data_IF_621990256936
#
_entry.id   IF_621990256936
#
_cell.length_a   1.000
_cell.length_b   1.000
_cell.length_c   1.000
_cell.angle_alpha   90.00
_cell.angle_beta   90.00
_cell.angle_gamma   90.00
#
_symmetry.space_group_name_H-M   'P 1'
#
loop_
_entity.id
_entity.type
_entity.pdbx_description
1 polymer ?
#
# COMPACT_ATOMS: atom_id res chain seq x y z
N UNK A 1 5.67 4.32 -29.39
CA UNK A 1 4.86 5.15 -28.46
C UNK A 1 4.13 4.45 -27.57
N UNK A 2 3.38 3.01 -27.62
CA UNK A 2 2.52 3.06 -26.60
C UNK A 2 2.63 2.12 -25.67
N UNK A 3 3.99 1.26 -25.62
CA UNK A 3 5.33 0.92 -24.46
C UNK A 3 5.52 1.97 -23.44
N UNK A 4 5.81 2.70 -24.01
CA UNK A 4 6.53 3.94 -23.03
C UNK A 4 5.32 4.59 -22.55
N UNK A 5 4.26 5.13 -22.94
CA UNK A 5 2.78 5.51 -22.22
C UNK A 5 2.57 4.16 -20.68
N UNK A 6 2.69 3.23 -21.44
CA UNK A 6 2.52 1.65 -20.00
C UNK A 6 3.17 2.38 -18.90
N UNK A 7 4.65 2.07 -19.49
CA UNK A 7 5.69 1.83 -18.56
C UNK A 7 5.34 3.25 -17.45
N UNK A 8 5.04 4.57 -18.13
CA UNK A 8 4.99 5.68 -17.57
C UNK A 8 3.45 6.10 -16.98
N UNK A 9 2.38 4.59 -17.06
CA UNK A 9 1.23 4.81 -16.38
C UNK A 9 1.45 3.92 -15.26
N UNK A 10 1.07 4.18 -13.70
CA UNK A 10 0.78 3.68 -12.28
C UNK A 10 -0.18 3.54 -11.89
N UNK A 11 -0.92 2.48 -12.14
CA UNK A 11 -2.10 2.13 -11.09
C UNK A 11 -2.31 1.61 -9.89
N UNK A 12 -3.34 2.77 -9.19
CA UNK A 12 -2.59 2.15 -7.51
C UNK A 12 -4.20 1.20 -7.28
N UNK A 13 -4.80 0.79 -6.74
CA UNK A 13 -6.24 -0.02 -6.55
C UNK A 13 -5.67 -0.13 -5.13
N UNK A 14 -7.39 0.61 -4.68
CA UNK A 14 -7.66 0.72 -3.16
C UNK A 14 -7.37 1.98 -2.82
N UNK A 15 -8.82 2.93 -2.62
CA UNK A 15 -8.64 4.26 -1.77
C UNK A 15 -9.11 4.18 -0.91
N UNK A 16 -8.61 3.31 0.18
CA UNK A 16 -7.95 2.81 1.64
C UNK A 16 -6.66 4.19 1.80
N UNK A 17 -6.83 4.19 3.25
CA UNK A 17 -5.34 4.41 3.96
C UNK A 17 -4.07 4.37 3.02
N UNK A 18 -3.94 3.39 2.83
CA UNK A 18 -2.74 2.82 2.48
C UNK A 18 -2.50 3.45 0.46
N UNK A 19 -3.52 2.92 0.34
CA UNK A 19 -3.32 3.97 -1.53
C UNK A 19 -3.68 5.04 -1.87
N UNK A 20 -4.18 5.83 -0.76
CA UNK A 20 -3.87 7.19 -0.84
C UNK A 20 -3.09 7.45 -0.33
N UNK A 21 -2.06 7.18 0.42
CA UNK A 21 -0.43 7.51 0.82
C UNK A 21 -0.16 7.19 0.33
N UNK A 22 0.28 6.08 -0.42
CA UNK A 22 1.07 5.58 -1.89
C UNK A 22 1.18 6.69 -2.82
N UNK A 23 -0.22 6.89 -3.41
CA UNK A 23 -0.44 7.52 -4.35
C UNK A 23 0.09 8.77 -4.08
N UNK A 24 -0.38 9.40 -3.58
CA UNK A 24 0.55 10.88 -3.21
C UNK A 24 2.49 10.99 -2.87
N UNK A 25 2.56 9.81 -2.16
CA UNK A 25 4.12 9.20 -1.89
C UNK A 25 4.69 9.42 -3.34
N UNK A 26 4.05 8.54 -4.22
CA UNK A 26 4.43 8.24 -5.92
C UNK A 26 4.33 9.42 -6.70
N UNK A 27 3.26 9.88 -6.42
CA UNK A 27 3.58 11.78 -6.87
C UNK A 27 4.20 12.29 -6.68
N UNK A 28 4.28 13.02 -5.42
CA UNK A 28 5.77 13.77 -5.15
C UNK A 28 7.19 13.26 -5.32
N UNK A 29 7.52 11.76 -5.41
CA UNK A 29 8.75 11.03 -5.83
C UNK A 29 8.58 11.47 -7.41
N UNK A 30 7.84 11.10 -8.10
CA UNK A 30 7.92 11.33 -9.41
C UNK A 30 8.10 12.90 -10.03
N UNK A 31 7.12 13.51 -9.59
CA UNK A 31 6.81 15.34 -10.03
C UNK A 31 7.93 16.29 -9.00
N UNK A 32 8.30 15.28 -8.30
CA UNK A 32 9.79 16.46 -7.27
C UNK A 32 10.96 15.60 -7.88
N UNK A 33 12.01 14.83 -7.50
CA UNK A 33 13.35 14.29 -7.83
C UNK A 33 13.84 13.41 -8.87
N UNK A 34 12.66 12.92 -9.32
CA UNK A 34 12.79 11.62 -10.40
C UNK A 34 12.69 12.46 -11.74
N UNK A 35 11.57 13.47 -12.07
CA UNK A 35 12.03 14.09 -13.56
C UNK A 35 13.08 15.37 -13.61
N UNK A 36 13.74 15.48 -12.27
CA UNK A 36 15.09 15.90 -12.63
C UNK A 36 15.99 15.29 -12.77
N UNK A 37 16.18 14.16 -12.43
CA UNK A 37 16.75 12.87 -12.62
C UNK A 37 17.17 12.48 -14.33
N UNK A 38 15.66 12.32 -14.31
CA UNK A 38 15.53 11.81 -16.16
C UNK A 38 14.93 12.53 -16.97
N UNK A 39 15.68 13.95 -17.94
CA UNK A 39 14.96 15.10 -18.40
C UNK A 39 14.45 14.36 -19.47
N UNK A 40 14.52 12.85 -20.15
CA UNK A 40 14.16 12.45 -21.77
C UNK A 40 12.60 12.26 -21.80
N UNK A 41 12.14 12.38 -20.13
CA UNK A 41 10.55 11.83 -19.81
C UNK A 41 9.43 13.56 -19.63
N UNK A 42 8.63 14.12 -20.10
CA UNK A 42 7.71 14.94 -19.95
C UNK A 42 7.25 14.76 -19.38
N UNK A 43 6.48 16.01 -17.92
CA UNK A 43 5.90 16.12 -16.92
C UNK A 43 4.70 15.26 -17.49
N UNK A 44 4.01 15.38 -18.36
CA UNK A 44 2.56 14.80 -19.35
C UNK A 44 2.68 14.01 -19.85
N UNK A 45 3.65 13.05 -20.06
CA UNK A 45 3.84 11.62 -19.96
C UNK A 45 3.47 10.58 -19.19
N UNK A 46 3.65 10.93 -17.87
CA UNK A 46 3.69 10.17 -16.39
C UNK A 46 2.05 10.26 -15.69
N UNK A 47 1.23 9.54 -15.75
CA UNK A 47 0.00 9.42 -15.51
C UNK A 47 0.20 8.32 -14.21
N UNK A 48 -0.73 9.21 -13.08
CA UNK A 48 -0.96 8.21 -11.96
C UNK A 48 -2.38 8.42 -11.77
N UNK A 49 -2.50 6.83 -11.38
CA UNK A 49 -4.32 6.54 -11.42
C UNK A 49 -4.57 5.47 -9.99
N UNK A 50 -5.57 6.12 -9.25
CA UNK A 50 -5.88 5.72 -8.65
C UNK A 50 -7.47 4.83 -8.93
N UNK A 51 -7.35 3.86 -8.62
CA UNK A 51 -9.06 3.43 -8.63
C UNK A 51 -9.31 2.69 -7.20
N UNK A 52 -10.78 3.42 -7.25
CA UNK A 52 -11.38 3.02 -5.96
C UNK A 52 -12.65 2.24 -6.38
N UNK A 53 -13.56 1.41 -6.33
CA UNK A 53 -14.57 0.68 -6.19
C UNK A 53 -15.97 1.38 -5.87
N UNK A 54 -15.77 1.96 -4.66
CA UNK A 54 -17.24 2.78 -4.12
C UNK A 54 -17.24 3.84 -4.48
N UNK A 55 -17.59 5.31 -4.42
CA UNK A 55 -17.93 6.18 -4.60
C UNK A 55 -17.43 7.58 -4.08
N UNK A 56 -16.02 6.85 -2.93
CA UNK A 56 -15.59 8.28 -2.34
C UNK A 56 -14.11 7.37 -1.41
N UNK A 57 -12.90 8.28 -1.34
CA UNK A 57 -11.86 7.52 -0.53
C UNK A 57 -11.73 7.62 0.39
N UNK A 58 -11.60 6.98 1.62
CA UNK A 58 -11.10 6.83 3.05
C UNK A 58 -12.53 6.39 3.70
N UNK A 59 -13.38 5.29 3.23
CA UNK A 59 -14.42 5.26 3.29
C UNK A 59 -15.06 5.36 4.98
N UNK A 60 -14.03 4.71 5.92
CA UNK A 60 -14.47 5.04 7.41
C UNK A 60 -14.33 6.34 7.94
N UNK A 61 -13.99 7.68 7.25
CA UNK A 61 -13.62 8.77 7.83
C UNK A 61 -15.25 9.37 7.35
N UNK A 62 -15.33 10.74 7.77
CA UNK A 62 -16.29 11.70 7.47
C UNK A 62 -15.81 12.39 5.80
N UNK A 63 -17.11 12.45 5.48
CA UNK A 63 -16.78 12.50 3.81
C UNK A 63 -16.51 13.86 3.39
N UNK A 64 -16.47 14.94 4.45
CA UNK A 64 -15.55 16.24 3.93
C UNK A 64 -14.22 16.19 4.85
N UNK A 65 -13.51 14.91 4.87
CA UNK A 65 -12.06 14.34 4.85
C UNK A 65 -11.72 14.08 3.58
N UNK A 66 -12.32 13.08 3.06
CA UNK A 66 -12.67 12.02 1.82
C UNK A 66 -12.50 13.02 0.41
N UNK A 67 -13.39 13.99 0.87
CA UNK A 67 -13.06 15.12 -0.45
C UNK A 67 -12.20 16.18 -0.56
N UNK A 68 -11.37 16.15 0.80
CA UNK A 68 -10.11 16.51 0.93
C UNK A 68 -9.28 16.18 0.44
N UNK A 69 -9.55 14.28 0.98
CA UNK A 69 -7.75 13.88 0.34
C UNK A 69 -7.78 13.31 -1.48
N UNK A 70 -9.07 13.93 -2.14
CA UNK A 70 -9.50 13.80 -3.36
C UNK A 70 -8.75 14.95 -4.10
N UNK A 71 -8.82 16.49 -3.57
CA UNK A 71 -9.21 17.40 -4.05
C UNK A 71 -7.14 17.46 -4.23
N UNK A 72 -6.49 17.24 -2.75
CA UNK A 72 -4.89 17.36 -2.58
C UNK A 72 -4.36 16.19 -3.48
N UNK A 73 -4.70 15.18 -4.13
CA UNK A 73 -4.29 14.02 -4.76
C UNK A 73 -4.45 14.71 -6.29
N UNK A 74 -5.42 15.57 -6.61
CA UNK A 74 -5.83 15.90 -7.74
C UNK A 74 -4.73 17.12 -8.13
N UNK A 75 -4.34 18.05 -7.29
CA UNK A 75 -3.46 18.65 -6.75
C UNK A 75 -2.09 18.26 -7.24
N UNK A 76 -2.20 16.79 -6.69
CA UNK A 76 -0.89 16.34 -6.97
C UNK A 76 -1.01 15.47 -8.38
N UNK A 77 -1.39 16.15 -9.72
CA UNK A 77 -1.84 15.15 -10.32
C UNK A 77 -1.92 13.65 -10.39
N UNK A 78 -2.75 13.34 -9.12
CA UNK A 78 -3.03 11.74 -9.06
C UNK A 78 -4.45 11.83 -9.83
N UNK A 79 -4.89 10.57 -11.18
CA UNK A 79 -6.23 10.60 -11.50
C UNK A 79 -7.07 9.71 -10.61
N UNK A 80 -7.95 10.21 -9.87
CA UNK A 80 -8.93 9.09 -8.74
C UNK A 80 -10.09 8.65 -9.90
N UNK A 81 -10.27 7.61 -9.64
CA UNK A 81 -11.31 7.03 -10.48
C UNK A 81 -12.15 6.05 -9.53
N UNK A 82 -13.75 6.36 -9.41
CA UNK A 82 -14.76 5.79 -8.40
C UNK A 82 -15.39 5.10 -9.13
N UNK A 83 -16.18 4.07 -8.67
CA UNK A 83 -17.02 3.12 -9.25
C UNK A 83 -16.28 1.99 -10.45
N UNK A 84 -14.70 2.10 -10.34
CA UNK A 84 -14.33 1.04 -10.73
C UNK A 84 -13.51 -0.17 -9.73
N UNK A 85 -14.54 -1.35 -10.13
CA UNK A 85 -14.13 -2.15 -9.24
C UNK A 85 -13.22 -3.39 -10.28
N UNK A 86 -11.80 -3.56 -9.99
CA UNK A 86 -10.92 -4.66 -10.46
C UNK A 86 -11.57 -5.69 -10.90
N UNK A 87 -12.15 -6.41 -12.65
CA UNK A 87 -12.26 -7.41 -12.72
C UNK A 87 -11.02 -8.40 -12.67
N UNK A 88 -9.81 -7.81 -13.45
CA UNK A 88 -8.38 -8.64 -13.73
C UNK A 88 -7.62 -7.77 -14.10
N UNK A 89 -6.50 -8.32 -13.49
CA UNK A 89 -5.08 -8.00 -13.22
C UNK A 89 -3.91 -8.61 -14.60
N UNK A 90 -3.42 -7.87 -15.76
CA UNK A 90 -2.57 -9.20 -16.29
C UNK A 90 -0.92 -8.21 -16.51
N UNK A 91 -0.15 -8.26 -17.61
CA UNK A 91 1.31 -7.82 -17.99
C UNK A 91 0.95 -6.27 -18.04
N UNK A 92 0.10 -6.15 -19.21
CA UNK A 92 -0.44 -4.87 -19.61
C UNK A 92 -1.68 -4.16 -19.06
N UNK A 93 -1.99 -4.58 -18.04
CA UNK A 93 -2.86 -3.31 -17.31
C UNK A 93 -4.17 -3.90 -16.31
N UNK A 94 -5.27 -3.04 -16.53
CA UNK A 94 -6.08 -3.30 -15.25
C UNK A 94 -7.70 -3.25 -16.17
N UNK A 95 -8.08 -4.39 -16.10
CA UNK A 95 -9.59 -4.10 -16.61
C UNK A 95 -10.77 -3.95 -15.26
N UNK A 96 -11.31 -3.19 -15.73
CA UNK A 96 -12.35 -2.91 -14.70
C UNK A 96 -13.73 -3.53 -14.72
N UNK A 97 -14.61 -3.86 -14.47
CA UNK A 97 -15.78 -4.68 -14.24
C UNK A 97 -16.91 -4.12 -15.29
N UNK A 98 -16.82 -2.90 -15.69
CA UNK A 98 -17.46 -1.94 -16.90
C UNK A 98 -17.02 -2.29 -18.08
N UNK A 99 -16.02 -3.13 -18.49
CA UNK A 99 -15.14 -3.43 -19.83
C UNK A 99 -13.90 -2.31 -19.92
N UNK A 100 -13.58 -0.95 -19.33
CA UNK A 100 -12.59 0.33 -19.33
C UNK A 100 -11.05 -0.53 -19.20
N UNK A 101 -10.42 -0.74 -19.79
CA UNK A 101 -8.94 -0.83 -19.91
C UNK A 101 -8.18 -0.04 -19.17
N UNK A 102 -7.37 0.09 -18.28
CA UNK A 102 -6.01 1.14 -17.80
C UNK A 102 -4.89 0.21 -18.03
N UNK A 103 -4.27 0.73 -19.54
CA UNK A 103 -2.68 0.21 -20.01
C UNK A 103 -1.94 0.54 -18.76
N UNK A 104 -1.03 -0.16 -17.97
CA UNK A 104 0.23 0.08 -17.45
C UNK A 104 1.17 -1.33 -16.99
N UNK A 105 2.32 -1.00 -17.36
CA UNK A 105 3.18 -1.87 -16.73
C UNK A 105 3.17 -2.17 -15.35
N UNK A 106 2.90 -1.04 -14.30
CA UNK A 106 3.09 -0.85 -12.61
C UNK A 106 1.93 -0.95 -12.02
N UNK A 107 0.99 -2.32 -11.41
CA UNK A 107 0.20 -2.03 -11.20
C UNK A 107 0.61 -2.33 -9.01
N UNK A 108 -0.23 -1.42 -8.01
CA UNK A 108 0.02 -1.51 -7.08
C UNK A 108 -1.14 -1.81 -6.22
N UNK A 109 -1.40 -2.89 -5.71
CA UNK A 109 -2.63 -3.18 -5.40
C UNK A 109 -2.57 -2.84 -3.53
N UNK A 110 -2.83 -2.45 -3.51
CA UNK A 110 -4.06 -2.19 -1.93
C UNK A 110 -5.53 -2.39 -0.98
N UNK A 111 -5.88 -3.42 -2.25
CA UNK A 111 -7.17 -3.32 -1.57
C UNK A 111 -7.80 -4.65 -1.20
N UNK A 112 -8.44 -4.56 0.12
CA UNK A 112 -8.72 -6.21 0.59
C UNK A 112 -8.01 -6.92 1.40
N UNK A 113 -8.16 -7.25 2.60
CA UNK A 113 -7.51 -8.14 3.12
C UNK A 113 -8.50 -9.82 3.34
N UNK A 114 -6.93 -10.47 2.89
CA UNK A 114 -8.13 -11.96 3.22
C UNK A 114 -7.42 -12.64 4.52
N UNK A 115 -8.27 -13.66 5.32
CA UNK A 115 -7.38 -14.41 6.30
C UNK A 115 -6.57 -14.90 5.50
N UNK A 116 -5.82 -16.03 6.70
CA UNK A 116 -5.13 -16.10 6.39
C UNK A 116 -5.59 -18.02 5.62
N UNK A 117 -5.20 -18.27 4.43
CA UNK A 117 -6.08 -19.87 3.44
C UNK A 117 -5.92 -20.78 4.12
N UNK A 118 -4.71 -20.96 4.97
CA UNK A 118 -4.27 -22.24 5.56
C UNK A 118 -5.21 -22.57 6.84
N UNK A 119 -5.74 -21.50 7.55
CA UNK A 119 -6.49 -21.71 8.58
C UNK A 119 -7.58 -22.72 8.72
N UNK A 120 -8.24 -23.18 7.68
CA UNK A 120 -9.26 -24.08 7.86
C UNK A 120 -8.08 -25.69 7.46
N UNK A 121 -7.40 -26.21 7.11
CA UNK A 121 -5.79 -26.90 6.74
C UNK A 121 -5.49 -26.95 8.70
N UNK A 122 -5.84 -26.03 9.64
CA UNK A 122 -5.54 -26.50 10.99
C UNK A 122 -6.66 -26.55 11.58
N UNK A 123 -7.73 -26.80 11.15
CA UNK A 123 -9.01 -27.14 11.42
C UNK A 123 -9.66 -26.04 12.15
N UNK A 124 -9.23 -24.93 11.91
CA UNK A 124 -9.95 -23.36 12.30
C UNK A 124 -11.36 -23.39 11.88
N UNK A 125 -12.50 -23.03 11.79
CA UNK A 125 -13.62 -22.60 11.91
C UNK A 125 -12.49 -21.27 10.82
N UNK A 126 -13.87 -21.45 9.47
CA UNK A 126 -13.65 -20.01 8.42
C UNK A 126 -14.63 -19.61 8.10
N UNK A 127 -14.82 -18.20 8.41
CA UNK A 127 -16.15 -17.22 8.15
C UNK A 127 -16.01 -16.45 6.51
N UNK A 128 -16.55 -14.60 6.63
CA UNK A 128 -16.28 -14.59 5.86
C UNK A 128 -14.63 -13.79 5.59
N UNK A 129 -14.76 -13.55 4.71
CA UNK A 129 -13.08 -13.31 4.06
C UNK A 129 -12.17 -14.62 4.98
N UNK A 130 -12.32 -15.37 4.77
CA UNK A 130 -11.08 -16.26 4.98
C UNK A 130 -10.80 -16.25 6.44
N UNK A 131 -11.41 -15.11 7.50
CA UNK A 131 -11.26 -15.30 9.29
C UNK A 131 -12.16 -16.54 9.98
N UNK A 132 -11.17 -16.15 11.48
CA UNK A 132 -11.70 -17.25 12.23
C UNK A 132 -12.68 -16.61 13.22
N UNK A 133 -13.75 -16.91 13.05
CA UNK A 133 -14.64 -16.68 14.64
C UNK A 133 -14.33 -16.98 15.71
N UNK A 134 -14.14 -15.75 16.34
CA UNK A 134 -14.14 -15.62 17.96
C UNK A 134 -14.96 -15.58 18.64
N UNK A 135 -15.11 -15.71 20.07
CA UNK A 135 -16.28 -15.17 21.02
C UNK A 135 -15.82 -13.97 22.01
N UNK A 136 -16.41 -13.76 22.94
CA UNK A 136 -15.90 -12.24 23.59
C UNK A 136 -14.58 -12.27 23.81
N UNK A 137 -13.93 -13.36 24.36
CA UNK A 137 -12.48 -13.64 24.93
C UNK A 137 -11.93 -13.48 23.81
N UNK A 138 -11.69 -13.83 22.54
CA UNK A 138 -11.16 -13.85 21.31
C UNK A 138 -10.68 -15.27 20.97
N UNK A 139 -11.40 -16.10 21.64
CA UNK A 139 -11.33 -17.77 21.87
C UNK A 139 -12.32 -18.05 20.87
N UNK A 140 -11.61 -19.91 20.33
CA UNK A 140 -12.58 -20.61 19.97
C UNK A 140 -13.61 -20.56 20.62
N UNK A 141 -15.02 -20.95 20.02
CA UNK A 141 -16.05 -22.08 20.56
C UNK A 141 -15.71 -22.95 21.34
N UNK A 142 -15.27 -23.48 20.34
CA UNK A 142 -15.05 -25.08 21.27
C UNK A 142 -13.66 -25.28 21.02
N UNK A 143 -12.62 -24.70 21.87
CA UNK A 143 -11.25 -24.79 21.88
C UNK A 143 -10.93 -23.42 22.79
N UNK A 144 -11.36 -23.15 24.10
CA UNK A 144 -11.20 -21.93 24.77
C UNK A 144 -9.69 -21.47 24.83
N UNK A 145 -8.67 -22.76 24.86
CA UNK A 145 -7.78 -22.62 25.25
C UNK A 145 -6.33 -21.75 24.04
N UNK A 146 -7.34 -21.70 22.84
CA UNK A 146 -6.84 -21.28 21.08
C UNK A 146 -7.40 -20.12 21.17
N UNK A 147 -6.64 -19.06 21.15
CA UNK A 147 -6.91 -17.34 20.99
C UNK A 147 -6.85 -16.97 19.63
N UNK A 148 -7.59 -16.61 18.74
CA UNK A 148 -6.79 -15.85 17.25
C UNK A 148 -7.28 -14.35 17.56
N UNK A 149 -6.22 -13.73 17.26
CA UNK A 149 -6.10 -11.88 17.02
C UNK A 149 -5.81 -11.48 15.99
N UNK A 150 -5.78 -10.19 15.73
CA UNK A 150 -5.47 -9.81 14.67
C UNK A 150 -6.12 -9.72 13.39
N UNK A 151 -5.68 -9.55 12.28
CA UNK A 151 -6.37 -9.54 10.95
C UNK A 151 -7.09 -10.87 10.42
N UNK A 152 -6.67 -12.33 11.35
CA UNK A 152 -7.07 -13.30 11.07
C UNK A 152 -8.40 -13.52 12.12
N UNK A 153 -8.68 -12.57 12.91
CA UNK A 153 -9.79 -12.98 13.99
C UNK A 153 -11.08 -12.18 13.14
N UNK A 154 -12.06 -13.05 13.31
CA UNK A 154 -13.39 -12.35 13.18
C UNK A 154 -14.40 -12.11 14.63
N UNK A 155 -14.77 -11.06 14.98
CA UNK A 155 -15.32 -10.28 15.59
C UNK A 155 -16.09 -9.31 15.45
N UNK A 156 -17.43 -9.75 15.32
CA UNK A 156 -18.28 -8.13 15.47
C UNK A 156 -18.09 -6.98 16.80
N UNK A 157 -18.67 -5.97 16.72
CA UNK A 157 -18.83 -4.77 17.75
C UNK A 157 -20.44 -5.32 18.42
N UNK A 158 -20.77 -4.37 18.95
CA UNK A 158 -21.85 -4.32 19.71
C UNK A 158 -22.83 -3.82 18.91
N UNK A 159 -22.52 -3.04 17.45
CA UNK A 159 -23.58 -2.90 16.25
C UNK A 159 -23.86 -3.71 15.38
N UNK A 160 -22.92 -5.08 15.20
CA UNK A 160 -22.80 -6.21 15.02
C UNK A 160 -22.20 -5.90 13.41
N UNK A 161 -21.27 -5.20 13.32
CA UNK A 161 -20.29 -4.81 12.70
C UNK A 161 -18.77 -5.61 12.47
N UNK A 162 -18.20 -5.76 11.66
CA UNK A 162 -16.85 -7.23 11.87
C UNK A 162 -16.29 -5.64 12.00
N UNK A 163 -14.94 -5.68 13.43
CA UNK A 163 -14.08 -5.31 13.87
C UNK A 163 -12.96 -5.03 12.23
N UNK A 164 -12.52 -3.65 12.53
CA UNK A 164 -11.56 -3.26 11.05
C UNK A 164 -10.35 -4.20 11.32
N UNK A 165 -9.78 -4.84 10.05
CA UNK A 165 -8.20 -5.21 9.94
C UNK A 165 -7.50 -4.05 10.25
N UNK A 166 -7.33 -3.94 10.85
CA UNK A 166 -6.38 -2.63 11.35
C UNK A 166 -5.38 -2.93 12.65
N UNK A 167 -4.37 -2.24 12.79
CA UNK A 167 -2.94 -2.62 13.41
C UNK A 167 -3.65 -2.20 15.35
N UNK A 168 -4.72 -1.53 15.35
CA UNK A 168 -5.13 -0.87 16.67
C UNK A 168 -5.65 -1.74 17.44
N UNK A 169 -6.56 -2.73 16.12
CA UNK A 169 -7.43 -3.93 16.82
C UNK A 169 -6.58 -4.67 17.32
N UNK A 170 -5.69 -5.03 16.41
CA UNK A 170 -4.78 -6.21 16.16
C UNK A 170 -3.89 -6.60 17.83
N UNK A 171 -3.37 -4.69 18.27
CA UNK A 171 -2.77 -4.28 19.39
C UNK A 171 -3.54 -4.59 20.89
N UNK A 172 -5.03 -4.11 20.90
CA UNK A 172 -6.11 -4.16 21.75
C UNK A 172 -6.29 -5.74 21.82
N UNK A 173 -6.54 -6.47 21.02
CA UNK A 173 -6.59 -7.94 20.89
C UNK A 173 -5.57 -8.57 21.80
N UNK A 174 -4.48 -8.66 21.14
CA UNK A 174 -2.96 -8.71 21.39
C UNK A 174 -3.18 -8.80 22.91
N UNK A 175 -3.66 -7.57 23.73
CA UNK A 175 -3.00 -7.26 25.12
C UNK A 175 -4.14 -7.31 25.94
N UNK A 176 -5.53 -7.92 25.23
CA UNK A 176 -6.32 -7.99 25.85
C UNK A 176 -6.43 -9.91 26.24
N UNK A 177 -5.83 -10.59 25.24
CA UNK A 177 -5.55 -11.87 25.35
C UNK A 177 -4.62 -12.08 26.32
N UNK A 178 -3.08 -11.15 26.12
CA UNK A 178 -2.34 -11.65 27.05
C UNK A 178 -2.29 -11.14 28.84
N UNK A 179 -3.31 -10.09 28.91
CA UNK A 179 -3.72 -10.00 30.26
C UNK A 179 -4.71 -11.34 31.11
N UNK A 180 -5.61 -12.20 30.18
CA UNK A 180 -6.59 -12.70 30.22
C UNK A 180 -5.24 -14.22 30.62
N UNK A 181 -4.90 -14.18 29.69
CA UNK A 181 -4.10 -15.81 29.66
C UNK A 181 -3.26 -15.81 31.24
N UNK A 182 -2.87 -14.21 32.03
CA UNK A 182 -2.51 -14.20 32.81
C UNK A 182 -3.44 -14.11 33.71
N UNK A 183 -4.52 -13.86 34.04
CA UNK A 183 -5.62 -13.92 34.55
C UNK A 183 -6.04 -15.31 35.12
N UNK A 184 -5.85 -16.13 34.10
CA UNK A 184 -6.56 -17.49 34.17
C UNK A 184 -5.39 -18.28 34.78
N UNK A 185 -4.07 -17.90 34.64
CA UNK A 185 -3.04 -18.82 35.33
C UNK A 185 -2.74 -18.41 36.66
N UNK A 186 -3.60 -17.61 37.31
CA UNK A 186 -3.55 -16.93 38.69
C UNK A 186 -4.76 -17.59 39.45
N UNK A 187 -5.57 -18.30 38.55
CA UNK A 187 -7.26 -18.66 39.13
C UNK A 187 -8.09 -17.62 39.05
N UNK A 188 -7.81 -16.35 38.25
CA UNK A 188 -8.91 -15.38 38.38
C UNK A 188 -9.74 -15.36 36.87
N UNK A 189 -11.13 -14.77 36.67
CA UNK A 189 -11.53 -15.19 35.49
C UNK A 189 -11.26 -14.35 34.47
N UNK A 190 -11.58 -14.48 32.78
CA UNK A 190 -10.99 -13.62 31.91
C UNK A 190 -12.16 -12.53 31.48
N UNK A 191 -12.11 -11.45 31.01
CA UNK A 191 -12.33 -10.55 30.78
C UNK A 191 -12.65 -10.00 29.49
N UNK A 192 -13.82 -10.02 28.84
CA UNK A 192 -14.33 -9.63 27.25
C UNK A 192 -13.61 -8.60 26.64
N UNK A 193 -13.21 -8.57 25.86
CA UNK A 193 -12.72 -7.78 24.51
C UNK A 193 -13.54 -6.81 23.89
N UNK A 194 -13.49 -5.37 24.00
CA UNK A 194 -13.85 -4.49 23.94
C UNK A 194 -13.16 -3.46 23.25
N UNK A 195 -13.67 -3.03 21.62
CA UNK A 195 -12.54 -2.56 20.92
C UNK A 195 -12.40 -0.82 21.12
N UNK A 196 -11.61 0.03 21.45
CA UNK A 196 -12.03 1.33 21.90
C UNK A 196 -11.28 2.05 20.51
N UNK A 197 -11.86 2.61 19.48
CA UNK A 197 -11.55 3.11 18.31
C UNK A 197 -11.15 4.58 18.52
N UNK A 198 -9.21 4.91 18.59
CA UNK A 198 -8.94 5.68 18.68
C UNK A 198 -8.81 6.57 17.61
N UNK A 199 -9.07 6.25 16.22
CA UNK A 199 -9.76 7.15 15.28
C UNK A 199 -8.46 6.49 14.22
N UNK A 200 -8.40 7.38 13.08
CA UNK A 200 -7.62 7.14 11.65
C UNK A 200 -6.69 8.72 11.38
N UNK A 201 -6.19 8.04 11.19
CA UNK A 201 -5.01 9.32 9.73
C UNK A 201 -4.77 8.56 8.92
N UNK A 202 -4.85 9.94 7.77
CA UNK A 202 -3.96 9.17 6.57
C UNK A 202 -3.29 10.43 6.19
N UNK A 203 -1.72 9.91 5.66
CA UNK A 203 -1.05 10.92 4.85
C UNK A 203 -1.67 10.88 3.38
N UNK A 204 -1.68 12.15 2.80
CA UNK A 204 -1.63 12.34 1.44
C UNK A 204 -0.60 12.94 0.83
N UNK A 205 0.29 13.61 1.21
CA UNK A 205 1.62 14.02 1.12
C UNK A 205 1.74 15.14 1.99
N UNK A 206 3.44 15.69 1.68
CA UNK A 206 3.57 16.77 2.31
C UNK A 206 2.99 18.30 2.18
N UNK A 207 2.85 18.05 3.97
CA UNK A 207 1.37 19.36 4.81
C UNK A 207 0.07 19.08 4.49
N UNK A 208 -0.09 17.80 3.95
CA UNK A 208 -1.16 17.45 3.50
C UNK A 208 -1.65 16.05 4.33
N UNK A 209 -2.59 15.91 5.15
CA UNK A 209 -3.12 15.00 6.42
C UNK A 209 -4.53 15.12 6.07
N UNK A 210 -5.45 13.92 7.01
CA UNK A 210 -6.45 13.87 7.07
C UNK A 210 -6.91 13.55 8.60
N UNK A 211 -7.02 13.90 9.57
CA UNK A 211 -7.16 12.98 11.14
C UNK A 211 -8.70 12.91 11.76
N UNK A 212 -8.62 11.81 12.43
CA UNK A 212 -9.87 12.01 12.86
C UNK A 212 -9.87 11.02 14.15
N UNK A 213 -9.68 11.71 15.34
CA UNK A 213 -9.08 11.44 16.74
C UNK A 213 -9.90 11.49 17.57
N UNK A 214 -10.83 10.73 18.49
CA UNK A 214 -11.57 10.35 18.97
C UNK A 214 -13.24 11.51 19.10
N UNK A 215 -13.46 11.67 17.63
CA UNK A 215 -14.67 12.26 17.23
C UNK A 215 -14.44 13.32 16.30
N UNK A 216 -13.02 14.31 17.14
CA UNK A 216 -12.56 15.24 16.77
C UNK A 216 -11.59 15.05 15.06
N UNK A 217 -12.42 15.90 13.96
CA UNK A 217 -11.79 16.11 12.84
C UNK A 217 -11.24 17.22 12.36
N UNK A 218 -10.03 16.67 11.79
CA UNK A 218 -8.86 17.72 11.31
C UNK A 218 -8.15 17.54 9.73
N UNK A 219 -7.88 18.85 9.00
CA UNK A 219 -7.55 18.33 8.06
C UNK A 219 -6.35 19.16 7.65
N UNK A 220 -4.97 18.65 6.51
CA UNK A 220 -3.87 19.53 6.22
C UNK A 220 -2.70 19.95 7.07
N UNK A 221 -2.65 20.79 7.35
CA UNK A 221 -0.88 21.38 7.93
C UNK A 221 -1.02 20.50 9.41
N UNK A 222 -1.91 21.07 10.04
CA UNK A 222 -2.36 20.66 11.34
C UNK A 222 -2.39 19.18 11.46
N UNK A 223 -3.25 18.24 10.76
CA UNK A 223 -3.24 17.11 10.57
C UNK A 223 -1.91 16.33 10.61
N UNK A 224 -1.24 16.83 9.54
CA UNK A 224 0.07 16.58 9.24
C UNK A 224 1.40 16.71 10.32
N UNK A 225 1.23 17.92 11.33
CA UNK A 225 1.58 17.83 12.17
C UNK A 225 1.35 16.64 13.40
N UNK A 226 -0.03 16.31 13.83
CA UNK A 226 -0.52 15.20 14.21
C UNK A 226 -0.08 13.98 13.80
N UNK A 227 -0.36 13.79 12.61
CA UNK A 227 0.68 12.31 12.31
C UNK A 227 1.81 12.24 12.27
N UNK A 228 2.83 13.30 12.29
CA UNK A 228 4.29 13.34 12.08
C UNK A 228 4.60 13.21 13.72
N UNK A 229 3.94 13.49 14.44
CA UNK A 229 3.88 13.66 16.33
C UNK A 229 3.61 11.62 16.39
N UNK A 230 2.75 11.56 16.21
CA UNK A 230 1.90 10.10 16.68
C UNK A 230 3.33 9.52 16.15
N UNK A 231 3.42 9.25 14.62
CA UNK A 231 4.21 8.13 14.48
C UNK A 231 6.29 7.91 14.71
N UNK A 232 5.56 9.38 14.89
CA UNK A 232 7.45 9.43 15.28
C UNK A 232 7.61 8.84 16.75
N UNK A 233 6.40 9.10 17.51
CA UNK A 233 6.14 8.68 18.94
C UNK A 233 6.29 7.27 19.15
N UNK A 234 5.51 6.42 18.16
CA UNK A 234 5.46 5.26 17.38
C UNK A 234 7.23 4.52 17.03
N UNK A 235 7.90 4.98 16.26
CA UNK A 235 9.10 4.58 15.86
C UNK A 235 9.39 3.96 17.22
N UNK A 236 10.12 2.40 17.25
CA UNK A 236 11.09 1.68 18.24
C UNK A 236 12.47 2.09 18.37
N UNK A 237 12.65 2.67 20.04
CA UNK A 237 14.05 3.10 20.12
C UNK A 237 14.23 4.57 20.11
N UNK A 238 14.69 5.01 21.28
CA UNK A 238 14.57 7.12 20.98
C UNK A 238 15.74 7.38 20.37
N UNK A 239 16.95 6.24 20.31
CA UNK A 239 17.95 6.99 19.38
C UNK A 239 17.64 7.12 17.71
N UNK A 240 17.08 6.49 17.36
CA UNK A 240 16.14 6.31 15.77
C UNK A 240 15.76 7.05 15.87
N UNK A 241 14.70 7.96 16.68
CA UNK A 241 13.69 9.24 16.61
C UNK A 241 14.41 10.23 15.83
N UNK A 242 15.31 10.61 16.38
CA UNK A 242 16.66 11.74 16.31
C UNK A 242 16.63 11.65 14.81
N UNK A 243 17.58 10.82 14.73
CA UNK A 243 17.94 10.61 12.90
C UNK A 243 17.16 10.25 12.31
N UNK A 244 15.79 9.86 11.97
CA UNK A 244 14.96 9.97 11.58
C UNK A 244 14.33 11.45 11.42
N UNK A 245 14.61 11.86 12.35
CA UNK A 245 13.93 13.44 12.33
C UNK A 245 14.62 14.57 11.66
N UNK A 246 15.73 14.16 12.16
CA UNK A 246 17.06 15.02 11.27
C UNK A 246 16.85 14.65 9.99
N UNK A 247 16.94 13.02 9.35
CA UNK A 247 17.24 12.82 8.27
C UNK A 247 15.64 12.96 7.51
N UNK A 248 14.71 13.03 8.19
CA UNK A 248 13.78 13.36 6.97
C UNK A 248 13.12 14.84 6.81
N UNK A 249 13.81 15.63 8.13
CA UNK A 249 13.70 17.35 8.08
C UNK A 249 14.85 17.56 6.90
N UNK A 250 15.94 16.89 6.88
CA UNK A 250 17.06 17.13 5.71
C UNK A 250 16.37 17.08 4.29
N UNK A 251 15.57 15.71 4.26
CA UNK A 251 15.19 15.38 3.07
C UNK A 251 13.43 16.22 2.66
N UNK A 252 12.76 16.17 3.81
CA UNK A 252 11.82 17.63 3.83
C UNK A 252 12.28 19.02 2.82
N UNK A 253 13.47 19.24 3.46
CA UNK A 253 14.25 20.79 3.30
C UNK A 253 14.86 20.83 1.72
N UNK A 254 15.76 19.68 1.39
CA UNK A 254 16.64 19.85 0.01
C UNK A 254 15.94 18.79 -0.98
N UNK A 255 14.76 17.90 -0.76
CA UNK A 255 14.38 17.01 -1.97
C UNK A 255 15.48 15.90 -2.47
N UNK A 256 16.53 15.77 -1.43
CA UNK A 256 17.73 14.76 -1.89
C UNK A 256 17.29 13.40 -0.85
N UNK A 257 16.86 12.34 -1.58
CA UNK A 257 17.18 10.97 -1.33
C UNK A 257 18.81 10.63 -1.73
N UNK A 258 19.28 9.61 -1.21
CA UNK A 258 20.17 9.13 -1.13
C UNK A 258 20.57 7.70 -1.86
N UNK A 259 19.36 7.42 -2.71
CA UNK A 259 19.44 5.83 -3.40
C UNK A 259 19.08 6.95 -4.90
N UNK A 260 20.16 7.18 -5.49
CA UNK A 260 20.12 6.91 -7.23
C UNK A 260 20.55 5.67 -7.50
N UNK A 261 19.86 5.82 -8.68
CA UNK A 261 19.81 4.55 -9.86
C UNK A 261 21.05 5.00 -10.62
N UNK A 262 22.19 4.62 -10.45
CA UNK A 262 23.35 4.85 -11.23
C UNK A 262 23.22 3.77 -12.27
N UNK A 263 22.03 4.10 -13.53
CA UNK A 263 21.90 3.02 -14.70
C UNK A 263 23.62 3.28 -15.70
N UNK A 264 23.83 2.22 -15.91
CA UNK A 264 24.84 2.71 -17.22
C UNK A 264 24.35 3.08 -18.26
N UNK A 265 25.04 4.06 -18.82
CA UNK A 265 24.66 5.00 -20.05
C UNK A 265 24.88 3.61 -21.18
N UNK A 266 23.53 3.44 -21.28
CA UNK A 266 23.51 2.69 -22.70
C UNK A 266 24.35 3.27 -23.86
N UNK A 267 25.64 2.16 -24.00
CA UNK A 267 26.60 2.22 -24.75
C UNK A 267 25.45 2.35 -25.94
N UNK A 268 25.55 2.97 -26.96
CA UNK A 268 25.32 3.21 -28.24
C UNK A 268 25.92 1.72 -28.56
N UNK A 269 24.98 0.33 -29.10
CA UNK A 269 24.99 -0.58 -29.78
C UNK A 269 25.54 -0.53 -31.16
N UNK A 270 27.30 0.07 -31.14
CA UNK A 270 27.89 -0.22 -32.53
C UNK A 270 27.06 -1.07 -33.02
N UNK A 271 26.88 -0.93 -34.59
CA UNK A 271 26.34 -1.89 -35.47
C UNK A 271 26.66 -3.24 -35.49
N UNK A 272 25.70 -4.14 -35.32
CA UNK A 272 26.08 -5.55 -35.98
C UNK A 272 26.48 -5.43 -37.51
N UNK A 273 28.17 -4.93 -37.36
CA UNK A 273 28.44 -5.07 -38.93
C UNK A 273 28.50 -6.60 -39.36
N UNK A 274 27.66 -7.41 -40.34
CA UNK A 274 27.85 -8.19 -40.58
C UNK A 274 29.39 -8.36 -41.36
N UNK A 275 30.17 -9.54 -40.35
CA UNK A 275 31.59 -9.99 -40.65
C UNK A 275 31.21 -10.89 -41.87
N UNK A 276 31.74 -10.44 -42.39
CA UNK A 276 31.64 -11.71 -43.94
C UNK A 276 32.62 -12.26 -43.53
N UNK A 277 32.87 -13.68 -43.14
CA UNK A 277 33.56 -14.71 -43.18
C UNK A 277 34.72 -14.65 -44.34
N UNK A 278 36.09 -14.54 -43.67
CA UNK A 278 37.20 -14.57 -44.62
C UNK A 278 37.05 -15.63 -45.95
N UNK A 279 37.02 -15.29 -47.22
CA UNK A 279 36.70 -16.07 -48.42
C UNK A 279 37.99 -16.85 -48.32
N UNK A 280 37.37 -18.27 -48.61
CA UNK A 280 38.45 -19.53 -48.91
C UNK A 280 39.88 -19.43 -49.60
N UNK A 281 40.40 -19.99 -49.81
CA UNK A 281 42.29 -19.60 -50.66
C UNK A 281 41.91 -20.84 -51.71
N UNK A 282 41.68 -20.35 -52.56
CA UNK A 282 41.77 -20.99 -54.18
C UNK A 282 42.77 -22.02 -54.53
N UNK A 283 42.08 -22.85 -54.77
CA UNK A 283 42.16 -24.35 -55.64
C UNK A 283 44.00 -25.19 -54.95
N UNK A 284 44.12 -26.08 -55.35
CA UNK A 284 44.17 -26.75 -56.67
C UNK A 284 43.07 -28.13 -56.75
N UNK A 285 42.75 -28.48 -58.11
CA UNK A 285 42.02 -29.69 -58.67
C UNK A 285 41.85 -30.77 -58.89
N UNK A 286 41.11 -31.81 -59.35
CA UNK A 286 41.56 -33.39 -59.31
C UNK A 286 41.62 -34.49 -58.38
N UNK A 287 40.79 -35.53 -58.36
CA UNK A 287 39.85 -35.54 -59.54
C UNK A 287 39.40 -37.18 -59.23
N UNK A 288 38.44 -37.48 -59.60
CA UNK A 288 37.29 -38.88 -59.80
C UNK A 288 38.17 -39.79 -58.44
N UNK A 289 37.30 -41.03 -57.80
CA UNK A 289 35.77 -41.09 -58.93
C UNK A 289 34.68 -41.48 -57.80
#
# INVERSE_FOLDING_TARGET
AERRRRLLTFVVVGGGPTGVEYAGALSELIFGPLLADFPSIGRDEVRIVLLEGGDRLLAGIPDRLGAYALERLARRRVDVRFGGLVESVDALGVTLTDGVRVESETVVWTAGVQGEPRAAEWGLPVAKAGRVPVNDLLALPDRPEVHVVGDLAYREDDEGRPLPQVAQVAIQQGRCVARNVLREIRGGRPEPFRYRDPGMLAVIGRNAAVARIFGISFRGWPAWLVWLAIHVSWLIGFRNRVLVLVNWGWNYVFYRRAVRLILPTLVPSEGHRDAAGPDPPSGPGHGRA
#
